data_IF_185939752279
#
_entry.id   IF_185939752279
#
_cell.length_a   1.000
_cell.length_b   1.000
_cell.length_c   1.000
_cell.angle_alpha   90.00
_cell.angle_beta   90.00
_cell.angle_gamma   90.00
#
_symmetry.space_group_name_H-M   'P 1'
#
loop_
_entity.id
_entity.type
_entity.pdbx_description
1 polymer ?
#
# COMPACT_ATOMS: atom_id res chain seq x y z
N UNK A 1 -10.28 5.45 -2.80
CA UNK A 1 -8.79 5.37 -2.48
C UNK A 1 -8.02 4.60 -3.28
N UNK A 2 -7.05 5.02 -4.40
CA UNK A 2 -6.65 3.64 -5.47
C UNK A 2 -4.63 3.51 -5.05
N UNK A 3 -4.27 2.91 -4.94
CA UNK A 3 -2.65 2.61 -4.94
C UNK A 3 -2.33 2.01 -6.31
N UNK A 4 -1.71 3.31 -6.77
CA UNK A 4 -0.86 3.09 -8.60
C UNK A 4 0.33 3.40 -7.85
N UNK A 5 1.18 2.95 -9.28
CA UNK A 5 2.55 3.07 -9.46
C UNK A 5 3.50 2.02 -7.86
N UNK A 6 3.07 1.14 -7.66
CA UNK A 6 4.03 0.45 -7.01
C UNK A 6 4.87 0.16 -7.55
N UNK A 7 5.88 0.13 -6.76
CA UNK A 7 7.50 0.10 -6.86
C UNK A 7 7.53 -2.03 -6.30
N UNK A 8 7.31 -2.52 -6.64
CA UNK A 8 7.54 -4.14 -6.49
C UNK A 8 8.99 -4.31 -6.09
N UNK A 9 9.26 -5.19 -5.03
CA UNK A 9 11.04 -5.44 -4.85
C UNK A 9 10.82 -7.43 -4.69
N UNK A 10 11.04 -7.40 -6.19
CA UNK A 10 11.10 -9.44 -6.50
C UNK A 10 12.51 -9.44 -6.79
N UNK A 11 13.46 -8.80 -5.97
CA UNK A 11 15.22 -9.09 -6.60
C UNK A 11 15.48 -9.70 -7.88
N UNK A 12 14.15 -8.61 -8.87
CA UNK A 12 14.82 -8.76 -10.36
C UNK A 12 13.90 -9.89 -10.62
N UNK A 13 12.98 -10.65 -10.79
CA UNK A 13 12.69 -11.68 -10.84
C UNK A 13 11.16 -11.30 -11.70
N UNK A 14 11.11 -11.27 -12.92
CA UNK A 14 10.33 -10.59 -13.93
C UNK A 14 9.13 -11.27 -13.63
N UNK A 15 8.83 -12.94 -13.55
CA UNK A 15 7.88 -13.97 -13.92
C UNK A 15 7.22 -13.31 -12.58
N UNK A 16 7.34 -13.15 -11.54
CA UNK A 16 6.55 -12.97 -10.21
C UNK A 16 6.26 -11.16 -10.44
N UNK A 17 7.07 -10.42 -10.55
CA UNK A 17 6.63 -9.01 -10.80
C UNK A 17 5.23 -9.12 -11.92
N UNK A 18 5.37 -9.71 -13.18
CA UNK A 18 4.45 -9.94 -13.77
C UNK A 18 2.70 -10.47 -13.48
N UNK A 19 3.08 -10.93 -12.07
CA UNK A 19 2.07 -11.95 -11.62
C UNK A 19 1.41 -10.93 -9.92
N UNK A 20 1.82 -9.61 -10.13
CA UNK A 20 1.61 -8.71 -8.67
C UNK A 20 0.76 -7.60 -9.73
N UNK A 21 0.19 -7.10 -9.01
CA UNK A 21 -0.95 -6.16 -9.15
C UNK A 21 -0.33 -5.00 -9.38
N UNK A 22 -0.62 -3.94 -10.74
CA UNK A 22 -0.49 -2.47 -10.35
C UNK A 22 -1.06 -1.31 -9.81
N UNK A 23 -2.36 -1.72 -9.99
CA UNK A 23 -2.88 -0.99 -8.67
C UNK A 23 -3.98 -1.74 -8.55
N UNK A 24 -4.48 -0.97 -6.86
CA UNK A 24 -5.17 -1.39 -6.01
C UNK A 24 -6.17 -0.51 -5.43
N UNK A 25 -7.53 -0.61 -5.36
CA UNK A 25 -8.36 -0.44 -4.95
C UNK A 25 -8.61 -1.17 -3.48
N UNK A 26 -8.49 0.60 -2.80
CA UNK A 26 -8.19 -0.06 -1.09
C UNK A 26 -9.11 -0.46 -0.57
N UNK A 27 -9.43 -1.22 0.13
CA UNK A 27 -10.97 -1.61 0.35
C UNK A 27 -11.43 -0.52 1.47
N UNK A 28 -12.90 -0.86 1.67
CA UNK A 28 -13.36 -0.04 2.21
C UNK A 28 -12.83 -0.16 3.74
N UNK A 29 -12.88 -1.35 4.30
CA UNK A 29 -12.53 -1.57 5.76
C UNK A 29 -11.56 -0.53 6.84
N UNK A 30 -10.77 -0.95 5.37
CA UNK A 30 -9.18 -0.29 5.44
C UNK A 30 -9.22 1.48 5.74
N UNK A 31 -10.10 2.22 5.13
CA UNK A 31 -10.11 3.34 4.76
C UNK A 31 -11.11 3.87 5.93
N UNK A 32 -11.42 3.48 6.92
CA UNK A 32 -12.01 3.48 8.28
C UNK A 32 -10.61 5.06 9.02
N UNK A 33 -11.37 6.16 8.75
CA UNK A 33 -10.70 7.44 9.33
C UNK A 33 -9.57 7.52 10.64
N UNK A 34 -10.24 6.49 12.00
CA UNK A 34 -9.78 5.75 12.90
C UNK A 34 -8.32 5.12 13.10
N UNK A 35 -8.06 4.60 12.05
CA UNK A 35 -6.57 4.65 11.48
C UNK A 35 -6.36 4.91 11.46
N UNK A 36 -6.10 6.24 11.22
CA UNK A 36 -4.86 6.95 10.57
C UNK A 36 -5.01 8.46 11.39
N UNK A 37 -5.30 8.41 12.46
CA UNK A 37 -5.52 9.22 13.59
C UNK A 37 -4.47 9.30 14.55
N UNK A 38 -3.03 10.14 14.52
CA UNK A 38 -2.59 10.61 15.49
C UNK A 38 -2.94 11.96 16.13
N UNK A 39 -2.71 11.43 17.59
CA UNK A 39 -3.45 12.33 18.80
C UNK A 39 -4.43 12.89 18.47
N UNK A 40 -5.58 12.19 17.62
CA UNK A 40 -6.88 12.75 16.98
C UNK A 40 -7.16 13.70 15.78
N UNK A 41 -5.97 13.99 15.19
CA UNK A 41 -6.15 14.42 14.08
C UNK A 41 -5.48 13.20 12.96
N UNK A 42 -6.09 13.56 11.49
CA UNK A 42 -6.10 12.92 10.25
C UNK A 42 -4.39 12.61 10.04
N UNK A 43 -3.34 11.70 9.71
CA UNK A 43 -2.28 11.84 9.57
C UNK A 43 -2.09 10.89 7.97
N UNK A 44 -2.09 12.05 7.36
CA UNK A 44 -1.41 11.22 5.67
C UNK A 44 -0.20 10.41 6.29
N UNK A 45 0.70 10.55 6.73
CA UNK A 45 2.00 9.78 6.54
C UNK A 45 1.91 8.68 7.45
N UNK A 46 0.68 8.54 8.62
CA UNK A 46 0.16 7.24 9.33
C UNK A 46 -0.78 6.03 7.98
N UNK A 47 -1.40 6.96 6.98
CA UNK A 47 -2.34 6.44 6.40
C UNK A 47 -1.34 5.78 5.15
N UNK A 48 -0.27 6.29 4.61
CA UNK A 48 0.98 5.61 4.05
C UNK A 48 1.69 4.74 4.46
N UNK A 49 2.10 4.77 5.89
CA UNK A 49 2.85 3.82 6.48
C UNK A 49 1.86 2.61 6.28
N UNK A 50 0.43 2.84 7.51
CA UNK A 50 -0.16 1.39 7.19
C UNK A 50 -0.50 1.03 5.94
N UNK A 51 -0.85 1.89 4.64
CA UNK A 51 -1.04 1.33 3.38
C UNK A 51 0.21 0.19 3.18
N UNK A 52 1.59 0.84 3.28
CA UNK A 52 2.54 0.45 3.38
C UNK A 52 2.91 -1.31 3.47
N UNK A 53 3.01 -1.51 4.78
CA UNK A 53 2.22 -2.66 5.84
C UNK A 53 1.24 -3.45 5.27
N UNK A 54 0.61 -2.85 4.84
CA UNK A 54 -0.66 -3.71 4.41
C UNK A 54 -0.89 -4.06 3.18
N UNK A 55 -0.17 -3.51 2.18
CA UNK A 55 0.76 -4.17 1.02
C UNK A 55 1.95 -5.38 1.24
N UNK A 56 2.54 -5.00 1.71
CA UNK A 56 3.33 -6.13 2.27
C UNK A 56 3.31 -7.41 2.81
N UNK A 57 2.35 -7.14 3.54
CA UNK A 57 1.39 -8.43 4.55
C UNK A 57 0.46 -8.96 3.75
N UNK A 58 -0.10 -8.61 2.82
CA UNK A 58 -0.92 -8.77 1.57
C UNK A 58 -0.63 -9.67 0.39
N UNK A 59 0.47 -9.15 -0.09
CA UNK A 59 1.27 -9.55 -1.04
C UNK A 59 2.29 -10.61 -0.89
N UNK A 60 3.08 -10.52 0.19
CA UNK A 60 4.16 -11.31 0.75
C UNK A 60 5.64 -10.43 -0.10
N UNK A 61 5.28 -9.04 -0.93
CA UNK A 61 6.38 -8.95 -0.90
C UNK A 61 6.76 -7.17 -0.41
N UNK A 62 7.99 -6.80 -0.20
CA UNK A 62 8.22 -5.49 0.13
C UNK A 62 7.79 -4.44 -1.31
N UNK A 63 8.13 -3.43 -1.26
CA UNK A 63 8.14 -2.61 -2.36
C UNK A 63 8.68 -1.31 -1.96
N UNK A 64 9.17 -0.61 -3.03
CA UNK A 64 10.09 0.78 -3.10
C UNK A 64 8.98 1.68 -2.92
N UNK A 65 7.88 1.47 -2.70
CA UNK A 65 6.64 3.02 -2.96
C UNK A 65 5.71 2.88 -3.56
N UNK A 66 4.44 3.99 -3.43
CA UNK A 66 3.77 3.72 -4.71
C UNK A 66 2.85 5.20 -4.60
N UNK A 67 1.76 5.69 -5.16
CA UNK A 67 0.98 6.52 -5.52
C UNK A 67 -0.36 6.22 -4.82
N UNK A 68 -0.87 7.35 -4.40
CA UNK A 68 -2.12 6.97 -3.76
C UNK A 68 -3.18 8.63 -3.98
N UNK A 69 -4.51 8.08 -4.92
CA UNK A 69 -5.21 8.55 -5.49
C UNK A 69 -6.89 8.78 -4.98
#
# INVERSE_FOLDING_TARGET
>A
MKITNIKWDTDGDEEVFATLPQEIDVPEYFLEKKNFEVDGEYSRDEMLDQLSDWLSDEYGFCHGGFDVE
#
